data_IF_257475647341
#
_entry.id   IF_257475647341
#
_cell.length_a   1.000
_cell.length_b   1.000
_cell.length_c   1.000
_cell.angle_alpha   90.00
_cell.angle_beta   90.00
_cell.angle_gamma   90.00
#
_symmetry.space_group_name_H-M   'P 1'
#
loop_
_entity.id
_entity.type
_entity.pdbx_description
1 polymer ?
#
# COMPACT_ATOMS: atom_id res chain seq x y z
N UNK A 1 79.29 -12.48 -26.44
CA UNK A 1 77.96 -12.08 -27.27
C UNK A 1 76.66 -13.10 -27.59
N UNK A 2 77.18 -14.04 -28.12
CA UNK A 2 76.34 -15.54 -28.75
C UNK A 2 76.02 -16.02 -27.36
N UNK A 3 76.53 -16.39 -26.37
CA UNK A 3 75.62 -16.96 -25.14
C UNK A 3 74.72 -15.88 -24.44
N UNK A 4 75.18 -14.80 -24.02
CA UNK A 4 73.88 -13.73 -23.60
C UNK A 4 72.33 -13.71 -24.06
N UNK A 5 72.45 -14.10 -25.76
CA UNK A 5 71.67 -13.90 -26.66
C UNK A 5 70.45 -14.81 -26.33
N UNK A 6 71.39 -16.19 -25.98
CA UNK A 6 71.09 -17.33 -26.16
C UNK A 6 69.75 -17.60 -24.97
N UNK A 7 70.78 -16.77 -24.03
CA UNK A 7 69.93 -17.11 -22.51
C UNK A 7 68.61 -16.40 -22.80
N UNK A 8 68.63 -14.61 -23.28
CA UNK A 8 67.28 -13.70 -22.87
C UNK A 8 66.50 -14.65 -24.34
N UNK A 9 66.77 -15.60 -25.09
CA UNK A 9 65.77 -16.11 -26.37
C UNK A 9 65.14 -17.00 -25.00
N UNK A 10 65.33 -17.47 -24.34
CA UNK A 10 64.84 -19.05 -24.27
C UNK A 10 63.92 -17.74 -22.47
N UNK A 11 64.43 -17.15 -22.11
CA UNK A 11 63.47 -16.52 -21.10
C UNK A 11 62.00 -16.11 -22.05
N UNK A 12 62.10 -15.92 -23.14
CA UNK A 12 61.01 -15.32 -23.84
C UNK A 12 59.72 -16.65 -24.47
N UNK A 13 60.47 -17.38 -24.42
CA UNK A 13 59.49 -18.87 -24.87
C UNK A 13 58.76 -19.81 -23.45
N UNK A 14 59.64 -19.00 -22.25
CA UNK A 14 58.91 -19.77 -21.59
C UNK A 14 57.48 -19.11 -20.69
N UNK A 15 57.16 -17.77 -20.79
CA UNK A 15 56.67 -16.92 -20.13
C UNK A 15 54.72 -16.47 -20.67
N UNK A 16 54.79 -17.71 -21.81
CA UNK A 16 53.30 -18.37 -21.90
C UNK A 16 52.17 -18.92 -20.92
N UNK A 17 52.35 -18.57 -19.95
CA UNK A 17 51.15 -18.67 -19.08
C UNK A 17 50.83 -17.63 -17.42
N UNK A 18 50.17 -16.84 -17.98
CA UNK A 18 49.73 -15.99 -17.19
C UNK A 18 50.39 -14.51 -16.67
N UNK A 19 50.30 -13.13 -17.54
CA UNK A 19 51.06 -12.23 -16.95
C UNK A 19 51.55 -11.79 -15.71
N UNK A 20 52.79 -12.02 -15.66
CA UNK A 20 53.31 -12.01 -14.64
C UNK A 20 55.00 -11.12 -15.04
N UNK A 21 55.28 -9.83 -14.29
CA UNK A 21 56.06 -9.11 -14.66
C UNK A 21 57.26 -9.80 -14.94
N UNK A 22 58.42 -9.72 -16.03
CA UNK A 22 59.93 -10.36 -16.12
C UNK A 22 60.80 -9.25 -15.22
N UNK A 23 61.09 -9.79 -14.21
CA UNK A 23 62.49 -9.09 -13.62
C UNK A 23 63.55 -9.37 -14.22
N UNK A 24 64.08 -9.22 -15.15
CA UNK A 24 65.58 -9.54 -15.84
C UNK A 24 66.43 -9.66 -15.17
N UNK A 25 66.51 -11.10 -14.71
CA UNK A 25 67.48 -11.37 -13.85
C UNK A 25 68.88 -11.90 -14.97
N UNK A 26 69.54 -10.92 -15.21
CA UNK A 26 71.00 -11.77 -16.13
C UNK A 26 71.25 -12.83 -16.08
N UNK A 27 71.28 -13.69 -16.86
CA UNK A 27 71.99 -15.37 -16.60
C UNK A 27 73.30 -15.08 -17.06
N UNK A 28 74.03 -15.36 -16.35
CA UNK A 28 75.72 -15.71 -16.69
C UNK A 28 75.49 -16.71 -17.50
N UNK A 29 76.38 -16.45 -18.39
CA UNK A 29 76.66 -17.04 -19.85
C UNK A 29 77.75 -18.90 -19.16
N UNK A 30 77.93 -18.87 -18.29
CA UNK A 30 78.24 -20.38 -18.19
C UNK A 30 77.16 -21.40 -17.53
N UNK A 31 75.98 -21.21 -17.48
CA UNK A 31 75.11 -21.50 -16.55
C UNK A 31 73.73 -22.10 -17.93
N UNK A 32 74.23 -21.62 -19.24
CA UNK A 32 73.26 -21.53 -20.76
C UNK A 32 73.40 -23.40 -20.83
N UNK A 33 74.68 -23.73 -21.04
CA UNK A 33 74.75 -25.16 -21.69
C UNK A 33 73.75 -26.19 -20.61
N UNK A 34 73.75 -25.76 -19.05
CA UNK A 34 73.51 -26.63 -18.46
C UNK A 34 71.67 -26.31 -18.31
N UNK A 35 71.52 -25.16 -18.77
CA UNK A 35 69.50 -24.81 -18.91
C UNK A 35 69.04 -25.44 -20.42
N UNK A 36 70.21 -25.23 -21.08
CA UNK A 36 69.18 -25.92 -22.05
C UNK A 36 69.34 -27.36 -21.84
N UNK A 37 70.70 -28.28 -21.39
CA UNK A 37 70.34 -29.95 -21.33
C UNK A 37 69.10 -29.89 -20.32
N UNK A 38 69.30 -29.41 -19.31
CA UNK A 38 68.29 -29.62 -17.99
C UNK A 38 66.90 -29.84 -19.05
N UNK A 39 66.34 -28.69 -19.68
CA UNK A 39 65.21 -28.54 -20.48
C UNK A 39 65.10 -29.47 -22.11
N UNK A 40 65.99 -30.09 -22.48
CA UNK A 40 66.12 -31.58 -23.46
C UNK A 40 66.35 -30.14 -25.09
N UNK A 41 67.00 -29.24 -24.89
CA UNK A 41 67.12 -28.51 -25.96
C UNK A 41 68.61 -28.26 -26.36
N UNK A 42 68.70 -28.18 -27.72
CA UNK A 42 69.82 -28.03 -28.42
C UNK A 42 70.30 -27.00 -29.44
N UNK A 43 70.91 -26.35 -29.37
CA UNK A 43 71.02 -24.86 -30.23
C UNK A 43 72.19 -25.31 -31.02
N UNK A 44 71.72 -25.21 -32.15
CA UNK A 44 72.31 -25.44 -33.53
C UNK A 44 72.59 -23.95 -34.25
N UNK A 45 74.05 -23.61 -34.75
CA UNK A 45 73.86 -22.88 -35.80
C UNK A 45 74.03 -23.12 -37.03
N UNK A 46 73.59 -22.41 -37.75
CA UNK A 46 73.61 -22.75 -39.18
C UNK A 46 74.30 -22.25 -40.39
N UNK A 47 74.47 -22.37 -41.12
CA UNK A 47 76.02 -21.42 -42.40
C UNK A 47 75.27 -20.08 -42.55
N UNK A 48 73.83 -20.32 -43.00
CA UNK A 48 73.66 -18.87 -42.86
C UNK A 48 73.24 -17.77 -41.44
N UNK A 49 74.08 -18.06 -40.77
CA UNK A 49 74.46 -17.46 -39.19
C UNK A 49 72.89 -16.94 -38.70
N UNK A 50 72.05 -18.31 -38.73
CA UNK A 50 70.68 -18.11 -38.11
C UNK A 50 71.04 -19.46 -37.20
N UNK A 51 70.89 -18.66 -35.65
CA UNK A 51 71.05 -20.22 -34.85
C UNK A 51 69.15 -20.69 -34.17
N UNK A 52 69.56 -22.28 -34.78
CA UNK A 52 68.11 -22.50 -34.15
C UNK A 52 67.86 -23.73 -32.98
N UNK A 53 67.25 -23.48 -32.31
CA UNK A 53 66.78 -24.32 -30.89
C UNK A 53 65.65 -25.12 -31.62
N UNK A 54 66.16 -26.58 -30.78
CA UNK A 54 65.51 -27.62 -30.97
C UNK A 54 64.92 -28.08 -30.02
N UNK A 55 64.03 -28.85 -29.40
CA UNK A 55 63.46 -29.67 -28.85
C UNK A 55 63.66 -31.05 -28.97
N UNK A 56 63.64 -32.38 -28.45
CA UNK A 56 63.05 -33.64 -28.28
C UNK A 56 64.39 -34.15 -29.46
N UNK A 57 65.25 -34.33 -28.76
CA UNK A 57 66.84 -34.79 -29.38
C UNK A 57 66.37 -34.44 -30.84
N UNK A 58 66.16 -33.12 -31.35
CA UNK A 58 66.81 -32.41 -32.39
C UNK A 58 65.61 -32.61 -33.84
N UNK A 59 64.68 -32.96 -33.32
CA UNK A 59 63.39 -32.68 -34.94
C UNK A 59 62.62 -31.70 -34.36
N UNK A 60 61.89 -31.23 -33.34
CA UNK A 60 61.28 -30.18 -33.32
C UNK A 60 62.07 -28.41 -33.34
N UNK A 61 62.24 -28.08 -33.97
CA UNK A 61 62.40 -26.60 -34.72
C UNK A 61 61.53 -25.87 -33.50
N UNK A 62 61.81 -25.17 -32.23
CA UNK A 62 60.90 -24.52 -31.60
C UNK A 62 61.22 -22.60 -31.61
N UNK A 63 62.16 -22.96 -31.94
CA UNK A 63 62.93 -21.36 -31.79
C UNK A 63 63.76 -21.41 -33.19
N UNK A 64 63.97 -19.29 -33.67
CA UNK A 64 65.20 -19.43 -34.80
C UNK A 64 65.50 -17.86 -34.00
N UNK A 65 66.62 -17.78 -33.84
CA UNK A 65 67.46 -16.29 -33.96
C UNK A 65 68.43 -16.08 -34.74
N UNK A 66 67.81 -14.99 -35.82
CA UNK A 66 68.56 -14.43 -36.39
C UNK A 66 69.15 -12.98 -36.21
N UNK A 67 70.70 -12.86 -36.62
CA UNK A 67 71.05 -11.35 -36.46
C UNK A 67 70.82 -10.75 -37.67
N UNK A 68 70.44 -9.68 -37.91
CA UNK A 68 70.20 -8.81 -38.56
C UNK A 68 71.45 -8.10 -38.90
N UNK A 69 71.19 -7.02 -40.10
CA UNK A 69 72.54 -6.51 -40.60
C UNK A 69 72.87 -4.86 -39.79
N UNK A 70 71.49 -4.34 -38.85
CA UNK A 70 71.77 -3.28 -37.90
C UNK A 70 72.46 -4.05 -36.53
N UNK A 71 72.82 -4.90 -36.23
CA UNK A 71 73.53 -5.18 -35.27
C UNK A 71 72.28 -6.27 -34.25
N UNK A 72 70.94 -6.03 -34.22
CA UNK A 72 69.32 -6.36 -33.71
C UNK A 72 69.81 -8.04 -34.28
N UNK A 73 68.55 -8.57 -33.01
CA UNK A 73 68.27 -9.65 -33.00
C UNK A 73 66.87 -10.56 -33.24
N UNK A 74 66.37 -11.02 -34.28
CA UNK A 74 65.03 -11.50 -34.36
C UNK A 74 64.85 -12.96 -33.72
N UNK A 75 64.42 -13.03 -32.99
CA UNK A 75 63.71 -14.41 -32.59
C UNK A 75 61.89 -14.55 -33.34
N UNK A 76 62.24 -15.96 -33.34
CA UNK A 76 60.76 -16.62 -34.29
C UNK A 76 60.35 -17.68 -33.47
N UNK A 77 59.57 -17.85 -33.12
CA UNK A 77 58.94 -18.87 -31.93
C UNK A 77 57.76 -19.95 -33.74
N UNK A 78 58.57 -20.78 -33.53
CA UNK A 78 57.88 -21.88 -34.68
C UNK A 78 56.60 -22.68 -34.41
N UNK A 79 56.05 -21.76 -33.23
CA UNK A 79 54.67 -23.23 -32.65
C UNK A 79 53.52 -22.38 -33.78
N UNK A 80 52.46 -22.93 -34.03
CA UNK A 80 51.24 -22.63 -35.03
C UNK A 80 50.74 -21.72 -34.67
N UNK A 81 50.91 -20.69 -33.19
CA UNK A 81 50.03 -19.73 -33.09
C UNK A 81 50.91 -18.38 -32.39
N UNK A 82 52.20 -18.51 -32.66
CA UNK A 82 53.19 -17.43 -31.77
C UNK A 82 53.59 -16.46 -32.71
N UNK A 83 53.18 -15.30 -32.64
CA UNK A 83 53.71 -14.17 -33.34
C UNK A 83 55.28 -14.09 -32.89
N UNK A 84 56.07 -13.57 -34.06
CA UNK A 84 57.71 -13.53 -34.17
C UNK A 84 58.09 -12.29 -33.00
N UNK A 85 58.78 -12.19 -32.10
CA UNK A 85 59.05 -11.33 -30.55
C UNK A 85 60.71 -10.67 -31.42
N UNK A 86 60.26 -9.31 -31.61
CA UNK A 86 61.89 -8.79 -32.22
C UNK A 86 62.90 -8.25 -30.65
N UNK A 87 63.67 -8.24 -30.84
CA UNK A 87 64.58 -8.30 -29.34
C UNK A 87 65.82 -7.50 -30.01
N UNK A 88 65.97 -6.43 -29.76
CA UNK A 88 67.06 -5.22 -29.95
C UNK A 88 67.99 -5.30 -29.22
N UNK A 89 68.69 -5.65 -29.10
CA UNK A 89 70.18 -5.89 -28.00
C UNK A 89 71.46 -4.77 -28.80
N UNK A 90 71.56 -4.05 -27.96
CA UNK A 90 72.34 -2.79 -28.11
C UNK A 90 73.48 -2.77 -27.07
N UNK A 91 74.48 -2.99 -26.93
CA UNK A 91 75.64 -2.66 -25.62
C UNK A 91 75.16 -3.58 -24.59
N UNK A 92 74.70 -4.64 -24.60
CA UNK A 92 74.25 -5.34 -23.64
C UNK A 92 73.11 -5.27 -23.23
N UNK A 93 72.25 -4.36 -23.49
CA UNK A 93 70.96 -4.08 -23.20
C UNK A 93 69.93 -4.67 -24.34
N UNK A 94 68.79 -5.24 -23.46
CA UNK A 94 67.66 -5.74 -24.27
C UNK A 94 66.08 -4.50 -24.65
N UNK A 95 66.26 -4.55 -25.81
CA UNK A 95 64.73 -3.68 -25.65
C UNK A 95 64.08 -4.46 -26.55
N UNK A 96 62.55 -4.82 -25.57
CA UNK A 96 61.40 -5.72 -26.73
C UNK A 96 60.72 -4.43 -27.85
N UNK A 97 61.09 -4.69 -28.95
CA UNK A 97 60.56 -3.91 -29.79
C UNK A 97 58.73 -4.01 -30.04
N UNK A 98 58.14 -2.81 -30.06
CA UNK A 98 56.66 -2.49 -29.50
C UNK A 98 56.23 -4.02 -30.46
N UNK A 99 54.84 -3.94 -29.45
CA UNK A 99 54.10 -5.47 -30.29
C UNK A 99 53.09 -4.60 -30.77
N UNK A 100 53.30 -4.95 -32.66
CA UNK A 100 52.66 -4.28 -33.44
C UNK A 100 51.04 -4.71 -32.93
N UNK A 101 50.06 -3.72 -32.21
CA UNK A 101 48.98 -4.14 -31.77
C UNK A 101 47.75 -4.56 -32.97
N UNK A 102 47.81 -5.55 -33.33
CA UNK A 102 47.01 -6.07 -34.62
C UNK A 102 45.51 -5.64 -33.69
N UNK A 103 44.76 -4.74 -34.71
CA UNK A 103 43.84 -4.60 -34.25
C UNK A 103 43.08 -5.96 -34.61
N UNK A 104 42.05 -6.02 -33.54
CA UNK A 104 40.96 -7.24 -34.09
C UNK A 104 40.03 -7.38 -35.59
N UNK A 105 40.16 -9.00 -35.89
CA UNK A 105 39.63 -9.02 -37.16
C UNK A 105 38.18 -7.84 -37.11
N UNK A 106 38.23 -7.39 -38.57
CA UNK A 106 37.20 -5.90 -38.48
C UNK A 106 35.59 -6.69 -38.67
N UNK A 107 35.05 -7.66 -38.35
CA UNK A 107 33.87 -8.95 -38.18
C UNK A 107 33.73 -9.19 -36.43
N UNK A 108 34.61 -9.14 -36.04
CA UNK A 108 34.03 -9.30 -34.62
C UNK A 108 34.14 -8.22 -33.72
N UNK A 109 34.89 -6.39 -34.38
CA UNK A 109 34.21 -5.11 -33.90
C UNK A 109 33.43 -5.02 -34.29
N UNK A 110 32.68 -5.23 -35.47
CA UNK A 110 31.35 -5.22 -36.16
C UNK A 110 30.06 -6.01 -35.35
N UNK A 111 30.36 -7.23 -35.18
CA UNK A 111 29.14 -8.13 -34.33
C UNK A 111 29.28 -7.14 -32.85
N UNK A 112 30.54 -7.43 -31.87
CA UNK A 112 30.28 -6.56 -30.67
C UNK A 112 29.45 -5.46 -30.35
N UNK A 113 29.72 -4.21 -31.61
CA UNK A 113 29.19 -2.77 -31.76
C UNK A 113 27.56 -2.74 -31.95
N UNK A 114 27.12 -4.41 -33.04
CA UNK A 114 25.85 -4.25 -33.18
C UNK A 114 25.31 -5.23 -31.95
N UNK A 115 25.76 -6.13 -31.32
CA UNK A 115 25.34 -6.17 -30.06
C UNK A 115 25.06 -4.93 -28.58
N UNK A 116 25.89 -4.43 -28.92
CA UNK A 116 25.75 -3.49 -27.79
C UNK A 116 24.85 -2.28 -27.84
N UNK A 117 24.59 -2.01 -29.44
CA UNK A 117 24.02 -1.27 -29.88
C UNK A 117 22.10 -1.89 -30.12
N UNK A 118 21.79 -2.99 -30.39
CA UNK A 118 20.65 -3.66 -29.70
C UNK A 118 20.54 -3.92 -28.23
N UNK A 119 21.21 -3.83 -27.43
CA UNK A 119 21.16 -3.68 -25.40
C UNK A 119 20.77 -2.40 -25.64
N UNK A 120 21.49 -1.46 -26.19
CA UNK A 120 21.03 -0.08 -25.78
C UNK A 120 19.72 0.39 -26.50
N UNK A 121 19.44 -0.45 -27.48
CA UNK A 121 17.46 0.24 -28.11
C UNK A 121 16.75 -0.36 -27.05
N UNK A 122 16.68 -1.90 -26.57
CA UNK A 122 16.16 -2.73 -25.46
C UNK A 122 16.02 -1.77 -24.02
N UNK A 123 16.86 -1.50 -23.57
CA UNK A 123 17.69 -0.49 -22.37
C UNK A 123 16.60 0.78 -22.20
N UNK A 124 16.49 1.40 -23.97
CA UNK A 124 15.75 2.58 -24.23
C UNK A 124 14.05 2.51 -24.15
N UNK A 125 13.91 0.73 -24.82
CA UNK A 125 12.35 0.27 -24.79
C UNK A 125 11.79 0.13 -22.91
N UNK A 126 12.55 -0.96 -22.34
CA UNK A 126 12.37 -0.43 -21.29
C UNK A 126 12.30 0.37 -20.43
N UNK A 127 12.92 1.56 -20.70
CA UNK A 127 12.78 2.84 -19.78
C UNK A 127 11.32 3.55 -19.93
N UNK A 128 11.21 3.61 -21.30
CA UNK A 128 9.97 3.92 -21.45
C UNK A 128 8.63 3.17 -21.21
N UNK A 129 8.58 1.62 -21.03
CA UNK A 129 8.00 1.10 -20.46
C UNK A 129 7.68 1.72 -18.70
N UNK A 130 8.95 1.98 -18.36
CA UNK A 130 8.61 2.09 -16.44
C UNK A 130 8.35 3.05 -16.58
N UNK A 131 8.63 4.34 -17.30
CA UNK A 131 7.66 5.55 -17.19
C UNK A 131 6.49 5.39 -17.52
N UNK A 132 5.75 4.78 -18.33
CA UNK A 132 4.18 4.51 -18.20
C UNK A 132 3.63 3.81 -17.65
N UNK A 133 4.48 2.63 -16.83
CA UNK A 133 3.68 2.44 -15.50
C UNK A 133 4.14 3.22 -14.62
N UNK A 134 5.16 4.17 -14.38
CA UNK A 134 5.13 5.24 -13.11
C UNK A 134 3.90 6.12 -13.23
N UNK A 135 3.53 6.39 -14.76
CA UNK A 135 2.37 7.69 -14.84
C UNK A 135 0.94 6.66 -14.62
N UNK A 136 1.04 5.24 -14.97
CA UNK A 136 -0.28 4.19 -14.35
C UNK A 136 -0.24 4.66 -13.11
N UNK A 137 0.52 4.28 -12.25
CA UNK A 137 0.62 4.29 -10.73
C UNK A 137 0.27 5.52 -10.02
N UNK A 138 1.04 6.64 -10.82
CA UNK A 138 0.30 8.12 -10.26
C UNK A 138 -0.83 8.20 -10.30
N UNK A 139 -1.16 7.91 -11.64
CA UNK A 139 -2.87 7.94 -11.74
C UNK A 139 -3.96 7.24 -10.99
N UNK A 140 -3.65 5.70 -10.65
CA UNK A 140 -4.01 5.06 -9.89
C UNK A 140 -3.47 5.67 -8.03
N UNK A 141 -2.66 5.81 -7.72
CA UNK A 141 -2.37 6.98 -6.44
C UNK A 141 -4.09 7.86 -6.33
N UNK A 142 -3.74 8.67 -6.99
CA UNK A 142 -4.66 9.63 -7.37
C UNK A 142 -6.72 9.68 -7.10
N UNK A 143 -6.64 8.40 -8.17
CA UNK A 143 -7.87 7.43 -8.10
C UNK A 143 -8.51 7.10 -6.10
N UNK A 144 -7.40 6.54 -6.33
CA UNK A 144 -7.83 5.97 -4.82
C UNK A 144 -7.76 6.79 -3.63
N UNK A 145 -6.55 7.98 -3.46
CA UNK A 145 -7.34 9.72 -2.63
C UNK A 145 -8.31 9.92 -2.98
N UNK A 146 -9.19 10.24 -4.24
CA UNK A 146 -10.39 10.69 -4.60
C UNK A 146 -11.17 10.00 -3.73
N UNK A 147 -11.53 8.75 -4.35
CA UNK A 147 -12.49 7.65 -3.59
C UNK A 147 -12.43 7.20 -2.29
N UNK A 148 -10.93 7.49 -1.43
CA UNK A 148 -10.93 7.62 -0.35
C UNK A 148 -11.98 8.66 0.71
N UNK A 149 -11.62 9.85 0.13
CA UNK A 149 -11.70 11.18 0.51
C UNK A 149 -13.32 11.26 0.27
N UNK A 150 -13.88 10.83 -1.13
CA UNK A 150 -15.70 10.11 -0.86
C UNK A 150 -16.00 9.50 0.14
N UNK A 151 -15.50 8.48 0.61
CA UNK A 151 -16.17 7.45 1.08
C UNK A 151 -16.07 7.92 2.62
N UNK A 152 -14.94 8.61 3.39
CA UNK A 152 -14.89 9.20 4.44
C UNK A 152 -15.81 10.58 4.20
N UNK A 153 -16.05 11.65 3.77
CA UNK A 153 -17.39 12.17 3.36
C UNK A 153 -18.25 11.31 3.38
N UNK A 154 -18.98 10.33 2.60
CA UNK A 154 -20.12 10.06 2.78
C UNK A 154 -19.95 8.91 4.37
N UNK A 155 -19.04 8.49 4.92
CA UNK A 155 -19.47 7.96 6.58
C UNK A 155 -19.24 8.84 7.46
N UNK A 156 -18.75 10.06 6.85
CA UNK A 156 -19.08 11.63 8.18
C UNK A 156 -20.83 12.19 8.09
N UNK A 157 -21.49 11.78 6.47
CA UNK A 157 -22.64 12.34 6.24
C UNK A 157 -23.41 11.13 7.05
N UNK A 158 -23.15 10.46 7.13
CA UNK A 158 -23.97 8.96 7.62
C UNK A 158 -24.04 8.97 8.74
N UNK A 159 -22.63 9.39 9.63
CA UNK A 159 -22.84 8.86 11.22
C UNK A 159 -23.71 10.31 11.70
N UNK A 160 -23.69 11.45 11.29
CA UNK A 160 -24.26 12.70 11.45
C UNK A 160 -25.84 12.12 11.23
N UNK A 161 -26.04 11.79 10.09
CA UNK A 161 -27.76 11.08 9.95
C UNK A 161 -28.25 10.27 11.14
N UNK A 162 -27.50 9.39 11.44
CA UNK A 162 -27.56 8.19 12.39
C UNK A 162 -27.86 9.02 13.93
N UNK A 163 -27.00 9.76 14.19
CA UNK A 163 -26.75 10.61 15.31
C UNK A 163 -28.44 11.21 15.51
N UNK A 164 -28.72 12.32 14.28
CA UNK A 164 -29.89 13.18 14.33
C UNK A 164 -31.19 12.17 14.59
N UNK A 165 -31.07 10.74 13.66
CA UNK A 165 -31.93 9.90 14.25
C UNK A 165 -32.11 9.54 15.28
N UNK A 166 -31.10 9.04 16.21
CA UNK A 166 -31.34 8.79 17.30
C UNK A 166 -31.65 9.66 18.12
N UNK A 167 -31.56 11.09 18.83
CA UNK A 167 -32.08 12.09 19.17
C UNK A 167 -33.38 12.16 18.54
N UNK A 168 -33.96 12.24 17.13
CA UNK A 168 -34.99 12.27 17.21
C UNK A 168 -36.16 11.37 17.46
N UNK A 169 -35.75 10.10 17.76
CA UNK A 169 -36.48 8.73 18.01
C UNK A 169 -36.66 8.71 19.42
N UNK A 170 -35.59 9.53 20.03
CA UNK A 170 -35.57 9.31 21.99
C UNK A 170 -36.65 10.62 22.26
N UNK A 171 -36.53 11.61 21.30
CA UNK A 171 -37.41 12.50 21.39
C UNK A 171 -39.04 11.94 21.20
N UNK A 172 -39.19 11.29 20.10
CA UNK A 172 -40.47 10.50 19.58
C UNK A 172 -40.92 9.71 20.41
N UNK A 173 -40.28 8.94 20.90
CA UNK A 173 -40.32 7.92 22.05
C UNK A 173 -41.22 8.55 23.50
N UNK A 174 -40.14 9.60 24.09
CA UNK A 174 -40.97 10.06 25.04
C UNK A 174 -41.92 11.47 24.95
N UNK A 175 -42.28 11.80 23.55
CA UNK A 175 -43.41 12.72 23.15
C UNK A 175 -44.60 11.39 23.18
N UNK A 176 -43.96 10.30 22.72
CA UNK A 176 -45.25 9.16 22.75
C UNK A 176 -45.74 8.52 23.88
N UNK A 177 -44.74 9.23 24.92
CA UNK A 177 -45.37 8.13 26.50
C UNK A 177 -45.71 9.11 26.98
N UNK A 178 -45.71 10.30 26.88
CA UNK A 178 -46.44 11.94 27.16
C UNK A 178 -47.74 11.90 26.49
N UNK A 179 -48.25 11.78 25.76
CA UNK A 179 -49.24 11.94 24.63
C UNK A 179 -50.01 10.82 25.67
N UNK A 180 -49.91 9.48 25.44
CA UNK A 180 -50.35 8.07 25.72
C UNK A 180 -50.74 8.81 27.37
N UNK A 181 -49.93 9.08 28.48
CA UNK A 181 -50.15 9.42 29.78
C UNK A 181 -51.27 10.36 29.65
N UNK A 182 -51.29 11.31 29.03
CA UNK A 182 -52.37 12.52 28.68
C UNK A 182 -53.70 12.20 28.40
N UNK A 183 -53.60 11.18 27.73
CA UNK A 183 -55.00 10.49 26.40
C UNK A 183 -55.54 9.90 27.96
N UNK A 184 -54.30 9.04 28.84
CA UNK A 184 -55.40 8.03 30.00
C UNK A 184 -55.78 9.11 30.96
N UNK A 185 -54.97 10.56 31.07
CA UNK A 185 -55.35 11.25 31.74
C UNK A 185 -56.83 11.60 31.89
N UNK A 186 -56.72 12.51 30.40
CA UNK A 186 -58.16 13.23 29.98
C UNK A 186 -59.41 12.50 29.79
N UNK A 187 -59.26 10.85 29.48
CA UNK A 187 -59.97 9.28 29.43
C UNK A 187 -60.63 9.15 31.53
N UNK A 188 -60.00 9.64 32.25
CA UNK A 188 -59.98 9.75 33.51
C UNK A 188 -60.87 10.68 34.08
N UNK A 189 -60.30 11.97 33.51
CA UNK A 189 -61.12 12.79 34.21
C UNK A 189 -62.58 12.87 33.47
N UNK A 190 -62.65 13.13 32.08
CA UNK A 190 -64.09 12.86 31.33
C UNK A 190 -65.07 11.72 31.84
N UNK A 191 -64.35 10.70 32.32
CA UNK A 191 -65.05 9.40 33.11
C UNK A 191 -65.33 9.48 34.23
N UNK A 192 -64.48 10.18 34.68
CA UNK A 192 -65.38 11.40 36.44
C UNK A 192 -66.47 12.31 36.16
N UNK A 193 -66.29 12.99 34.90
CA UNK A 193 -67.69 14.12 34.72
C UNK A 193 -68.72 13.58 34.32
N UNK A 194 -68.42 12.68 33.32
CA UNK A 194 -69.54 12.08 33.30
C UNK A 194 -70.50 11.26 34.72
N UNK A 195 -69.63 10.50 35.33
CA UNK A 195 -70.04 9.79 36.39
C UNK A 195 -70.88 10.61 37.18
N UNK A 196 -69.90 11.88 37.52
CA UNK A 196 -70.45 12.93 38.22
C UNK A 196 -72.04 13.79 37.79
N UNK A 197 -72.13 13.97 36.60
CA UNK A 197 -73.24 14.31 36.22
C UNK A 197 -74.27 13.27 36.45
N UNK A 198 -74.04 11.82 36.08
CA UNK A 198 -74.79 11.10 36.46
C UNK A 198 -75.46 10.54 37.69
N UNK A 199 -74.69 10.99 38.63
CA UNK A 199 -74.82 10.75 40.27
C UNK A 199 -76.00 12.17 40.18
N UNK A 200 -75.42 13.66 39.98
CA UNK A 200 -76.48 14.94 39.80
C UNK A 200 -77.45 15.00 39.18
N UNK A 201 -77.94 14.23 38.34
CA UNK A 201 -78.71 13.69 37.00
C UNK A 201 -80.22 12.74 38.16
N UNK A 202 -79.43 11.75 39.17
CA UNK A 202 -80.18 10.94 39.93
C UNK A 202 -80.32 11.83 41.71
N UNK A 203 -79.97 12.94 41.68
CA UNK A 203 -80.29 13.78 43.02
C UNK A 203 -82.50 14.19 42.76
N UNK A 204 -82.93 13.02 43.40
CA UNK A 204 -84.62 13.71 43.40
C UNK A 204 -84.41 15.55 43.97
N UNK A 205 -85.76 15.64 43.51
CA UNK A 205 -86.84 16.99 43.56
C UNK A 205 -88.13 16.57 43.69
N UNK A 206 -88.16 17.16 44.83
CA UNK A 206 -89.69 17.44 45.40
C UNK A 206 -90.79 18.40 45.05
N UNK A 207 -92.08 18.62 43.94
CA UNK A 207 -92.63 19.17 43.87
C UNK A 207 -93.38 20.38 45.09
N UNK A 208 -93.19 21.12 44.97
CA UNK A 208 -93.91 22.44 46.37
C UNK A 208 -93.05 22.30 47.77
N UNK A 209 -91.91 21.96 48.04
CA UNK A 209 -90.84 21.88 48.95
C UNK A 209 -89.54 22.14 48.37
N UNK A 210 -88.66 22.52 49.59
CA UNK A 210 -87.01 22.22 49.50
C UNK A 210 -86.50 20.99 49.45
N UNK A 211 -85.83 20.49 48.79
CA UNK A 211 -85.34 19.08 48.70
C UNK A 211 -84.19 19.12 48.85
N UNK A 212 -83.11 18.64 49.68
CA UNK A 212 -81.86 18.07 49.71
C UNK A 212 -81.77 16.43 49.25
N UNK A 213 -80.58 16.39 48.47
CA UNK A 213 -80.78 14.66 48.07
C UNK A 213 -79.30 14.55 47.33
N UNK A 214 -79.16 13.17 47.77
CA UNK A 214 -77.82 12.57 47.03
C UNK A 214 -78.14 11.47 46.22
N UNK A 215 -77.09 11.73 45.15
CA UNK A 215 -77.34 10.35 43.94
C UNK A 215 -75.82 9.74 43.82
N UNK A 216 -75.66 8.98 43.26
CA UNK A 216 -74.22 7.79 42.90
C UNK A 216 -74.48 8.07 41.25
N UNK A 217 -73.65 7.78 40.88
CA UNK A 217 -73.01 7.24 39.65
C UNK A 217 -72.12 6.93 39.06
N UNK A 218 -71.67 5.77 37.86
CA UNK A 218 -70.89 5.01 37.93
C UNK A 218 -70.94 5.15 36.11
N UNK A 219 -69.89 5.15 35.83
CA UNK A 219 -69.60 5.39 34.23
C UNK A 219 -68.00 4.94 33.96
N UNK A 220 -67.47 3.69 33.17
CA UNK A 220 -66.32 3.83 32.63
C UNK A 220 -64.91 3.32 33.73
N UNK A 221 -65.40 2.81 34.80
CA UNK A 221 -64.60 2.78 36.09
C UNK A 221 -64.47 3.64 37.20
N UNK A 222 -64.69 4.56 36.32
CA UNK A 222 -65.49 5.48 37.67
C UNK A 222 -66.23 5.58 38.11
N UNK A 223 -66.42 5.86 39.91
CA UNK A 223 -67.40 6.22 40.57
C UNK A 223 -67.81 7.45 41.10
N UNK A 224 -68.46 7.90 40.84
CA UNK A 224 -69.05 9.60 41.86
C UNK A 224 -70.52 9.45 43.14
N UNK A 225 -69.93 10.52 43.71
CA UNK A 225 -71.39 10.87 44.64
C UNK A 225 -71.39 12.12 44.17
N UNK A 226 -72.98 12.39 44.14
CA UNK A 226 -73.45 13.50 44.20
C UNK A 226 -74.37 14.53 45.01
N UNK A 227 -74.51 15.55 45.52
CA UNK A 227 -75.14 16.05 46.91
C UNK A 227 -75.75 17.49 45.97
N UNK A 228 -76.69 17.73 46.49
CA UNK A 228 -77.40 19.37 45.96
C UNK A 228 -78.71 19.34 46.53
N UNK A 229 -79.89 20.45 46.38
CA UNK A 229 -80.80 21.23 46.86
C UNK A 229 -81.16 21.59 45.75
N UNK A 230 -82.67 21.42 45.73
CA UNK A 230 -83.31 21.92 44.54
C UNK A 230 -85.12 22.30 45.44
N UNK A 231 -85.51 23.31 44.91
CA UNK A 231 -86.79 23.86 45.26
C UNK A 231 -88.08 24.24 44.12
N UNK A 232 -89.06 22.68 44.59
CA UNK A 232 -90.15 23.42 43.78
C UNK A 232 -91.16 24.20 43.72
N UNK A 233 -91.36 25.44 43.21
CA UNK A 233 -92.12 26.28 43.34
C UNK A 233 -93.94 25.80 43.22
N UNK A 234 -95.44 26.12 43.54
CA UNK A 234 -96.32 25.46 43.23
C UNK A 234 -96.38 26.20 41.87
N UNK A 235 -96.23 27.63 41.74
CA UNK A 235 -96.51 28.15 40.54
C UNK A 235 -95.44 27.75 38.96
N UNK A 236 -95.50 26.78 39.29
CA UNK A 236 -94.62 25.86 38.07
C UNK A 236 -93.19 25.85 38.09
N UNK A 237 -92.72 26.77 38.78
CA UNK A 237 -91.22 26.99 38.81
C UNK A 237 -90.35 26.08 39.68
N UNK A 238 -88.81 25.52 39.26
CA UNK A 238 -88.68 24.89 39.80
C UNK A 238 -87.22 25.24 39.80
N UNK A 239 -86.40 25.10 40.66
CA UNK A 239 -84.60 25.99 41.06
C UNK A 239 -83.85 24.13 41.72
N UNK A 240 -82.51 24.07 40.91
CA UNK A 240 -81.88 22.72 41.45
C UNK A 240 -80.48 23.32 41.35
N UNK A 241 -79.72 23.02 42.40
CA UNK A 241 -78.24 23.23 42.81
C UNK A 241 -77.71 22.01 43.24
N UNK A 242 -76.23 21.16 42.50
CA UNK A 242 -75.42 20.26 42.83
C UNK A 242 -73.93 20.19 42.47
N UNK A 243 -73.63 19.61 43.66
CA UNK A 243 -72.11 19.12 43.64
C UNK A 243 -71.70 18.02 43.14
N UNK A 244 -71.04 17.55 42.67
CA UNK A 244 -70.33 16.11 42.57
C UNK A 244 -68.88 16.10 42.64
N UNK A 245 -68.58 14.90 43.13
CA UNK A 245 -67.36 14.37 43.21
C UNK A 245 -67.14 12.95 42.84
N UNK A 246 -65.86 13.11 41.78
CA UNK A 246 -65.83 11.67 41.45
C UNK A 246 -64.25 11.45 41.54
N UNK A 247 -64.39 9.63 41.69
CA UNK A 247 -62.86 9.22 42.00
C UNK A 247 -62.51 8.39 40.53
N UNK A 248 -61.75 8.34 40.12
CA UNK A 248 -61.47 7.43 38.74
C UNK A 248 -60.75 6.49 39.26
N UNK A 249 -60.22 5.61 37.74
CA UNK A 249 -59.57 4.77 37.74
C UNK A 249 -58.06 4.73 37.95
N UNK A 250 -57.79 6.10 37.66
CA UNK A 250 -56.20 6.11 37.97
C UNK A 250 -56.19 7.51 39.06
N UNK A 251 -56.56 6.86 40.08
CA UNK A 251 -56.91 7.93 41.36
C UNK A 251 -56.82 9.69 41.72
N UNK A 252 -57.38 9.83 40.07
CA UNK A 252 -58.16 10.96 40.15
C UNK A 252 -59.41 12.13 40.58
N UNK A 253 -59.49 12.92 40.96
CA UNK A 253 -60.88 13.45 42.08
C UNK A 253 -60.73 14.58 40.89
N UNK A 254 -61.75 14.74 40.73
CA UNK A 254 -62.86 15.80 40.00
C UNK A 254 -64.12 16.33 40.34
N UNK A 255 -64.46 17.03 40.39
CA UNK A 255 -65.74 17.78 41.06
C UNK A 255 -65.93 18.75 40.24
N UNK A 256 -67.53 18.29 40.08
CA UNK A 256 -68.43 19.06 38.46
C UNK A 256 -69.91 19.87 39.88
N UNK A 257 -70.08 21.28 39.41
CA UNK A 257 -70.91 21.70 40.35
C UNK A 257 -71.81 22.12 39.11
N UNK A 258 -73.41 21.82 38.62
CA UNK A 258 -74.29 22.55 38.26
C UNK A 258 -75.18 22.97 38.82
N UNK A 259 -76.13 23.74 38.06
CA UNK A 259 -77.14 24.70 38.54
C UNK A 259 -78.67 24.66 37.56
N UNK A 260 -79.67 24.86 37.27
CA UNK A 260 -80.43 24.75 36.62
C UNK A 260 -81.98 25.10 36.71
N UNK A 261 -82.92 25.60 36.04
CA UNK A 261 -84.05 26.08 36.26
C UNK A 261 -85.35 25.92 35.47
N UNK A 262 -86.29 25.31 35.77
CA UNK A 262 -87.39 25.01 34.94
C UNK A 262 -88.67 25.49 35.41
N UNK A 263 -89.27 25.44 33.73
CA UNK A 263 -90.58 26.14 34.04
C UNK A 263 -92.12 24.75 33.42
N UNK A 264 -92.74 24.66 34.10
CA UNK A 264 -93.98 23.90 33.85
C UNK A 264 -95.26 24.69 33.86
N UNK A 265 -95.76 24.58 32.19
CA UNK A 265 -97.17 25.28 32.30
C UNK A 265 -98.54 24.35 32.41
#
# INVERSE_FOLDING_TARGET
MKKAILATALLSTFSMGASAAINGDIVEVNKIDGLLKENNLVARESADGVTRIFANNGQNNIAEIRRNADGTYTLHDNHENSGSVNLKVKDGIVSFADVENKPLPDADKARRDAEINQNKNDIEEANKRAESVDRAINNIEDAIFHGGNEIVNAASAIDNRVNSLEIQFEQMAQTQLQQSRRIDQNEGKMSNGIAGVAAMANIPTVSGKTTFGAGIGHFNGSNAIAIGASTGFENGVSLKGSLSYAKGKWDQKDVVVGAGIGYSF
#
